data_IF_427476394282
#
_entry.id   IF_427476394282
#
_cell.length_a   1.000
_cell.length_b   1.000
_cell.length_c   1.000
_cell.angle_alpha   90.00
_cell.angle_beta   90.00
_cell.angle_gamma   90.00
#
_symmetry.space_group_name_H-M   'P 1'
#
loop_
_entity.id
_entity.type
_entity.pdbx_description
1 polymer ?
#
# COMPACT_ATOMS: atom_id res chain seq x y z
N UNK A 1 14.02 -9.54 18.59
CA UNK A 1 14.08 -9.35 17.27
C UNK A 1 13.07 -8.54 16.79
N UNK A 2 13.42 -6.84 16.67
CA UNK A 2 12.76 -6.13 16.76
C UNK A 2 12.18 -5.77 14.66
N UNK A 3 10.94 -6.15 14.84
CA UNK A 3 10.64 -6.12 13.28
C UNK A 3 11.08 -4.67 12.92
N UNK A 4 11.44 -4.51 11.89
CA UNK A 4 11.97 -3.48 11.05
C UNK A 4 10.98 -3.20 10.05
N UNK A 5 9.42 -2.51 11.04
CA UNK A 5 8.34 -2.01 10.44
C UNK A 5 8.10 -1.00 10.30
N UNK A 6 8.09 -0.12 9.91
CA UNK A 6 7.09 -0.24 8.22
C UNK A 6 8.77 -0.26 7.60
N UNK A 7 8.59 -1.52 6.30
CA UNK A 7 9.61 -1.41 5.38
C UNK A 7 8.84 -1.56 3.42
N UNK A 8 9.49 -1.04 2.81
CA UNK A 8 9.01 -1.73 1.47
C UNK A 8 8.52 -3.38 1.30
N UNK A 9 7.70 -3.36 0.74
CA UNK A 9 6.84 -5.01 0.22
C UNK A 9 6.68 -5.41 1.68
N UNK A 10 6.31 -4.96 2.43
CA UNK A 10 5.91 -5.64 3.62
C UNK A 10 4.10 -5.23 3.79
N UNK A 11 3.11 -6.50 3.89
CA UNK A 11 1.96 -6.54 3.93
C UNK A 11 1.43 -6.12 5.02
N UNK A 12 0.37 -5.42 5.27
CA UNK A 12 -0.90 -5.60 6.88
C UNK A 12 -1.77 -5.03 6.42
N UNK A 13 -2.77 -5.07 7.30
CA UNK A 13 -4.21 -4.58 7.59
C UNK A 13 -4.28 -3.34 8.00
N UNK A 14 -5.08 -2.51 6.84
CA UNK A 14 -4.98 -1.26 7.13
C UNK A 14 -6.31 -0.51 6.29
N UNK A 15 -7.11 0.02 6.96
CA UNK A 15 -8.40 0.79 6.51
C UNK A 15 -7.89 2.56 5.48
N UNK A 16 -7.37 1.98 4.52
CA UNK A 16 -7.10 2.36 2.87
C UNK A 16 -8.32 3.38 2.37
N UNK A 17 -8.14 4.23 2.92
CA UNK A 17 -8.90 5.64 2.59
C UNK A 17 -8.83 6.18 0.75
N UNK A 18 -9.97 5.38 0.30
CA UNK A 18 -9.79 5.94 -1.50
C UNK A 18 -10.03 7.52 -1.63
N UNK A 19 -9.38 8.18 -2.52
CA UNK A 19 -9.53 9.81 -3.06
C UNK A 19 -10.57 10.20 -2.91
N UNK A 20 -11.91 9.63 -2.88
CA UNK A 20 -13.08 9.94 -3.17
C UNK A 20 -13.84 9.64 -2.21
N UNK A 21 -13.43 8.95 -1.18
CA UNK A 21 -13.98 8.99 0.18
C UNK A 21 -13.43 10.35 1.53
N UNK A 22 -11.93 10.88 0.99
CA UNK A 22 -11.32 12.04 1.13
C UNK A 22 -11.96 13.42 1.01
N UNK A 23 -12.35 13.23 -0.46
CA UNK A 23 -12.80 14.95 -1.22
C UNK A 23 -13.86 14.72 -1.00
N UNK A 24 -15.24 13.57 0.30
CA UNK A 24 -16.42 13.82 0.40
C UNK A 24 -16.09 14.04 2.75
N UNK A 25 -14.86 14.32 2.87
CA UNK A 25 -14.44 14.65 4.28
C UNK A 25 -14.12 13.10 5.56
N UNK A 26 -14.23 11.99 4.44
CA UNK A 26 -13.86 10.71 5.51
C UNK A 26 -12.50 11.23 6.17
N UNK A 27 -12.00 10.74 7.25
CA UNK A 27 -10.61 10.19 7.67
C UNK A 27 -10.11 9.20 7.40
N UNK A 28 -10.95 8.43 7.05
CA UNK A 28 -9.98 7.16 7.20
C UNK A 28 -11.07 5.78 6.24
N UNK A 29 -9.99 4.90 5.68
CA UNK A 29 -11.10 4.00 5.18
C UNK A 29 -12.64 3.04 5.68
N UNK A 30 -13.19 2.50 4.97
CA UNK A 30 -14.49 2.14 5.78
C UNK A 30 -14.47 0.76 6.25
N UNK A 31 -13.02 0.04 5.85
CA UNK A 31 -13.15 -1.42 6.17
C UNK A 31 -11.62 -1.69 6.53
N UNK A 32 -11.10 -2.53 7.18
CA UNK A 32 -10.05 -3.38 6.85
C UNK A 32 -9.47 -3.90 5.49
N UNK A 33 -8.68 -3.95 4.85
CA UNK A 33 -8.11 -4.53 3.60
C UNK A 33 -6.57 -4.76 3.95
N UNK A 34 -6.00 -5.82 3.20
CA UNK A 34 -4.36 -6.49 3.13
C UNK A 34 -4.07 -5.20 2.11
N UNK A 35 -2.88 -4.59 2.67
CA UNK A 35 -1.78 -3.37 1.88
C UNK A 35 -1.02 -3.56 1.93
N UNK A 36 0.00 -3.00 1.07
CA UNK A 36 1.39 -2.91 0.81
C UNK A 36 2.35 -1.98 1.42
N UNK A 37 3.37 -1.81 2.04
CA UNK A 37 4.26 -0.30 1.75
C UNK A 37 4.88 -0.25 0.50
N UNK A 38 4.59 0.56 -0.50
CA UNK A 38 5.52 0.58 -1.56
C UNK A 38 6.97 1.21 -1.25
N UNK A 39 6.67 2.39 -0.19
CA UNK A 39 8.46 2.84 0.08
C UNK A 39 7.98 3.59 1.87
N UNK A 40 9.29 3.61 1.89
CA UNK A 40 9.19 4.46 3.36
C UNK A 40 10.62 5.57 2.80
N UNK A 41 9.85 6.88 3.48
CA UNK A 41 11.11 7.89 3.12
C UNK A 41 10.44 8.96 3.99
N UNK A 42 11.94 9.01 4.97
CA UNK A 42 12.51 10.00 5.88
C UNK A 42 11.96 11.50 5.23
N UNK A 43 11.25 12.42 5.80
CA UNK A 43 10.77 13.65 5.46
C UNK A 43 11.46 14.77 5.98
N UNK A 44 11.64 16.30 5.86
CA UNK A 44 12.24 16.79 6.61
C UNK A 44 12.45 17.25 8.02
N UNK A 45 11.15 16.75 8.67
CA UNK A 45 11.11 16.51 10.05
C UNK A 45 11.31 15.40 10.70
N UNK A 46 12.55 14.39 9.97
CA UNK A 46 12.75 13.26 10.47
C UNK A 46 11.78 11.89 10.73
N UNK A 47 10.48 12.25 10.30
CA UNK A 47 9.46 11.38 10.35
C UNK A 47 9.54 10.44 9.24
N UNK A 48 8.77 9.04 9.33
CA UNK A 48 8.44 7.89 8.80
C UNK A 48 7.83 8.16 7.85
N UNK A 49 7.80 8.22 6.63
CA UNK A 49 6.20 8.83 5.46
C UNK A 49 6.38 7.18 4.77
N UNK A 50 5.50 6.38 5.28
CA UNK A 50 4.94 5.16 4.30
C UNK A 50 4.10 5.89 3.21
N UNK A 51 4.10 4.85 2.09
CA UNK A 51 3.46 5.22 0.87
C UNK A 51 2.65 3.85 1.15
N UNK A 52 1.63 3.85 0.89
CA UNK A 52 0.42 2.52 0.83
C UNK A 52 -0.01 1.86 -0.24
N UNK A 53 -0.17 1.09 -0.85
CA UNK A 53 -1.26 0.76 -2.18
C UNK A 53 -2.50 -0.53 -1.16
N UNK A 54 -3.06 -0.18 -1.65
CA UNK A 54 -4.30 -1.48 -1.68
C UNK A 54 -4.51 -2.64 -2.05
N UNK A 55 -4.69 -3.70 -1.98
CA UNK A 55 -4.63 -5.09 -1.93
C UNK A 55 -6.39 -5.66 -2.44
N UNK A 56 -6.39 -6.17 -3.85
CA UNK A 56 -7.77 -6.33 -3.73
C UNK A 56 -8.10 -7.59 -4.76
N UNK A 57 -9.19 -8.75 -4.55
CA UNK A 57 -9.07 -9.57 -5.71
C UNK A 57 -10.60 -9.13 -6.23
N UNK A 58 -10.90 -7.94 -6.61
CA UNK A 58 -11.40 -7.28 -7.60
C UNK A 58 -11.05 -7.03 -9.12
N UNK A 59 -10.85 -7.65 -9.87
CA UNK A 59 -10.37 -7.37 -10.91
C UNK A 59 -10.43 -5.80 -11.19
N UNK A 60 -9.42 -5.11 -11.91
CA UNK A 60 -9.21 -3.48 -12.13
C UNK A 60 -9.96 -3.30 -12.71
N UNK A 61 -10.32 -2.29 -13.02
CA UNK A 61 -11.38 -1.44 -13.92
C UNK A 61 -10.59 -0.96 -15.31
N UNK A 62 -11.27 -1.07 -16.33
CA UNK A 62 -10.08 -0.42 -17.52
C UNK A 62 -9.50 0.94 -17.29
N UNK A 63 -8.24 1.06 -17.28
CA UNK A 63 -7.51 2.69 -17.17
C UNK A 63 -7.05 2.60 -15.67
N UNK A 64 -7.42 1.64 -14.42
CA UNK A 64 -6.62 1.85 -13.35
C UNK A 64 -5.20 0.83 -13.97
N UNK A 65 -4.55 1.44 -13.14
CA UNK A 65 -2.82 0.71 -12.50
C UNK A 65 -2.51 -0.37 -11.88
N UNK A 66 -2.43 -1.52 -12.21
CA UNK A 66 -2.03 -2.39 -11.29
C UNK A 66 -1.29 -3.81 -11.35
N UNK A 67 -1.21 -4.26 -10.26
CA UNK A 67 -0.18 -5.19 -10.65
C UNK A 67 -0.76 -6.48 -10.56
N UNK A 68 -1.22 -7.67 -10.79
CA UNK A 68 -1.28 -9.02 -10.16
C UNK A 68 -0.18 -10.16 -9.63
N UNK A 69 -0.68 -10.00 -8.52
CA UNK A 69 -0.01 -10.83 -7.63
C UNK A 69 0.28 -12.49 -7.92
N UNK A 70 1.64 -13.10 -8.02
CA UNK A 70 1.68 -14.24 -8.28
C UNK A 70 1.57 -14.87 -7.16
N UNK A 71 0.98 -16.56 -7.28
CA UNK A 71 0.85 -17.06 -6.44
C UNK A 71 1.75 -17.21 -4.82
N UNK A 72 3.04 -17.16 -5.37
CA UNK A 72 4.47 -17.05 -4.88
C UNK A 72 4.42 -15.94 -3.94
N UNK A 73 4.04 -14.79 -4.38
CA UNK A 73 4.48 -13.41 -4.12
C UNK A 73 2.81 -13.44 -2.45
N UNK A 74 2.02 -13.81 -3.02
CA UNK A 74 0.13 -14.09 -2.12
C UNK A 74 1.10 -15.16 -1.02
N UNK A 75 1.64 -16.18 -0.77
CA UNK A 75 2.14 -16.84 0.09
C UNK A 75 3.29 -16.45 0.87
N UNK A 76 4.17 -15.20 0.04
CA UNK A 76 4.80 -14.75 1.39
C UNK A 76 4.55 -13.63 1.77
N UNK A 77 3.52 -12.96 1.37
CA UNK A 77 2.56 -11.76 2.35
C UNK A 77 1.33 -12.49 3.06
N UNK A 78 1.45 -13.74 3.12
CA UNK A 78 0.12 -14.56 3.80
C UNK A 78 -1.50 -13.96 2.91
N UNK A 79 -1.16 -14.00 1.76
CA UNK A 79 -2.84 -13.97 1.35
C UNK A 79 -3.51 -15.11 0.87
N UNK A 80 -4.82 -14.60 0.32
CA UNK A 80 -5.29 -15.60 -0.42
C UNK A 80 -5.02 -15.89 -1.75
N UNK A 81 -4.62 -17.15 -2.11
CA UNK A 81 -4.16 -18.11 -3.22
C UNK A 81 -4.87 -18.78 -3.98
N UNK A 82 -6.56 -18.84 -3.47
CA UNK A 82 -7.60 -19.57 -4.35
C UNK A 82 -8.18 -18.65 -5.11
N UNK A 83 -7.67 -17.17 -5.13
CA UNK A 83 -8.10 -15.71 -5.32
C UNK A 83 -7.35 -15.16 -6.44
N UNK A 84 -7.49 -14.50 -7.56
CA UNK A 84 -6.47 -13.56 -8.33
C UNK A 84 -6.46 -12.19 -7.13
N UNK A 85 -5.65 -12.06 -6.71
CA UNK A 85 -5.18 -10.43 -6.40
C UNK A 85 -4.55 -9.75 -7.21
N UNK A 86 -4.87 -8.62 -6.55
CA UNK A 86 -3.88 -7.05 -7.62
C UNK A 86 -3.88 -6.12 -5.92
N UNK A 87 -2.15 -5.20 -6.51
CA UNK A 87 -2.08 -4.48 -5.88
C UNK A 87 -2.41 -3.27 -7.10
N UNK A 88 -3.14 -2.34 -6.31
CA UNK A 88 -3.69 -1.23 -7.12
C UNK A 88 -2.21 0.28 -7.12
N UNK A 89 -2.03 0.76 -8.23
CA UNK A 89 -0.51 1.77 -8.23
C UNK A 89 -0.89 3.13 -8.22
N UNK A 90 -2.31 3.33 -9.26
CA UNK A 90 -2.97 4.91 -9.43
C UNK A 90 -3.31 5.47 -8.25
N UNK A 91 -3.44 4.86 -7.20
CA UNK A 91 -3.71 5.47 -6.00
C UNK A 91 -2.58 4.68 -4.59
N UNK A 92 -2.75 5.78 -4.12
CA UNK A 92 -1.77 5.27 -2.78
C UNK A 92 -2.06 6.39 -1.63
N UNK A 93 -1.99 6.23 -0.01
CA UNK A 93 -1.68 6.22 0.68
C UNK A 93 -0.58 7.06 1.15
N UNK A 94 -0.50 8.54 1.92
CA UNK A 94 0.53 8.81 2.55
C UNK A 94 0.59 8.47 3.68
N UNK A 95 1.08 8.10 4.55
CA UNK A 95 0.30 7.62 6.27
C UNK A 95 2.03 8.00 7.13
N UNK A 96 2.11 8.96 8.31
CA UNK A 96 3.30 8.98 9.35
C UNK A 96 3.09 8.50 10.18
N UNK A 97 4.19 7.58 10.32
CA UNK A 97 4.13 6.56 11.00
C UNK A 97 4.03 7.11 12.51
N UNK A 98 4.96 7.72 12.88
CA UNK A 98 5.12 8.36 14.07
C UNK A 98 3.55 8.86 15.00
N UNK A 99 3.03 9.35 13.97
CA UNK A 99 1.19 9.79 14.33
C UNK A 99 0.15 9.04 13.79
N UNK A 100 0.23 7.84 13.06
CA UNK A 100 -0.65 6.89 12.42
C UNK A 100 -1.65 6.32 13.23
N UNK A 101 -2.80 7.33 13.26
CA UNK A 101 -3.53 6.32 14.27
C UNK A 101 -4.54 4.97 13.86
N UNK A 102 -4.14 4.99 12.34
CA UNK A 102 -4.71 3.54 11.25
C UNK A 102 -4.04 2.66 11.39
N UNK A 103 -2.67 2.40 12.14
CA UNK A 103 -1.61 1.30 12.00
C UNK A 103 -1.69 1.20 13.94
N UNK A 104 -2.71 0.60 14.40
CA UNK A 104 -2.34 0.52 16.32
C UNK A 104 -2.13 -0.96 15.78
N UNK A 105 -2.19 -2.07 14.94
CA UNK A 105 -1.58 -3.30 14.83
C UNK A 105 -0.29 -3.06 13.73
N UNK A 106 0.59 -3.08 14.45
CA UNK A 106 2.32 -2.65 13.96
C UNK A 106 2.79 -4.27 13.64
N UNK A 107 2.30 -5.07 13.15
CA UNK A 107 2.18 -6.25 13.01
C UNK A 107 2.03 -6.42 11.24
N UNK A 108 3.29 -6.88 10.43
CA UNK A 108 3.35 -7.36 8.98
C UNK A 108 2.16 -8.65 9.10
N UNK A 109 1.59 -8.89 8.24
CA UNK A 109 1.12 -10.51 7.59
C UNK A 109 1.95 -11.00 6.94
N UNK A 110 3.09 -10.82 6.16
CA UNK A 110 4.59 -10.84 5.38
C UNK A 110 4.81 -9.99 5.02
N UNK A 111 5.66 -10.09 4.21
CA UNK A 111 6.15 -9.46 2.68
C UNK A 111 6.44 -10.16 1.40
N UNK A 112 6.13 -8.91 0.50
CA UNK A 112 6.75 -9.68 -1.24
C UNK A 112 8.26 -9.59 -0.88
N UNK A 113 8.24 -10.47 -1.88
CA UNK A 113 10.41 -10.37 -2.18
C UNK A 113 10.32 -9.48 -3.20
N UNK A 114 12.06 -9.44 -3.02
CA UNK A 114 12.88 -7.78 -3.54
C UNK A 114 12.13 -7.57 -5.34
N UNK A 115 12.56 -8.79 -5.71
CA UNK A 115 12.01 -8.48 -7.07
C UNK A 115 10.54 -7.84 -7.50
N UNK A 116 9.42 -8.66 -6.85
CA UNK A 116 7.80 -7.87 -6.97
C UNK A 116 7.89 -7.03 -6.13
N UNK A 117 8.49 -6.56 -4.92
CA UNK A 117 8.38 -4.55 -4.76
C UNK A 117 9.14 -3.64 -5.59
N UNK A 118 10.43 -4.05 -6.11
CA UNK A 118 11.08 -3.31 -7.04
C UNK A 118 10.13 -3.01 -8.79
N UNK A 119 9.29 -4.08 -8.79
CA UNK A 119 8.87 -3.95 -9.81
C UNK A 119 7.20 -3.15 -9.41
N UNK A 120 7.02 -2.92 -8.24
CA UNK A 120 5.70 -2.36 -7.43
C UNK A 120 6.60 -0.90 -7.57
N UNK A 121 7.47 -1.05 -7.24
CA UNK A 121 8.25 0.62 -6.71
C UNK A 121 8.65 1.13 -8.12
N UNK A 122 8.62 0.30 -8.96
CA UNK A 122 9.12 0.76 -10.34
C UNK A 122 7.76 2.00 -10.99
N UNK A 123 7.14 1.07 -11.10
CA UNK A 123 5.52 1.04 -11.80
C UNK A 123 4.98 2.37 -10.77
N UNK A 124 5.03 2.59 -9.68
CA UNK A 124 4.80 4.15 -8.96
C UNK A 124 5.32 5.02 -9.86
N UNK A 125 6.85 4.89 -9.61
CA UNK A 125 7.90 6.37 -10.09
C UNK A 125 7.34 6.49 -11.57
N UNK A 126 7.08 5.50 -12.22
CA UNK A 126 6.47 5.48 -13.72
C UNK A 126 5.18 6.70 -13.50
N UNK A 127 4.08 6.20 -13.26
CA UNK A 127 2.73 6.91 -13.00
C UNK A 127 3.31 7.85 -12.25
N UNK A 128 4.15 8.68 -11.38
CA UNK A 128 4.48 9.68 -10.67
C UNK A 128 5.16 10.71 -11.72
N UNK A 129 6.05 10.07 -12.75
CA UNK A 129 6.31 10.93 -13.42
C UNK A 129 5.39 11.17 -14.47
N UNK A 130 4.65 10.62 -14.67
CA UNK A 130 3.75 11.05 -15.82
C UNK A 130 2.46 11.46 -15.43
N UNK A 131 1.91 12.14 -13.91
CA UNK A 131 1.13 12.62 -13.40
C UNK A 131 0.32 12.03 -12.92
N UNK A 132 0.00 10.49 -13.47
CA UNK A 132 -1.10 9.15 -12.79
C UNK A 132 -1.19 8.88 -11.96
N UNK A 133 -0.14 9.30 -10.86
CA UNK A 133 -0.68 9.07 -9.88
C UNK A 133 -1.31 10.00 -8.77
N UNK A 134 -2.68 9.42 -7.95
CA UNK A 134 -3.21 9.84 -6.94
C UNK A 134 -2.80 9.50 -5.76
N UNK A 135 -2.81 10.91 -5.02
CA UNK A 135 -2.18 10.39 -3.26
C UNK A 135 -3.39 11.28 -2.33
N UNK A 136 -3.12 10.15 -1.41
CA UNK A 136 -4.65 10.51 -0.20
C UNK A 136 -3.51 10.87 0.88
N UNK A 137 -3.75 12.07 1.85
CA UNK A 137 -2.74 12.13 3.14
C UNK A 137 -3.45 11.59 3.75
N UNK A 138 -2.93 10.96 4.77
CA UNK A 138 -3.50 10.50 6.15
C UNK A 138 -3.16 11.22 7.33
N UNK A 139 -3.91 11.85 8.34
CA UNK A 139 -4.14 13.14 9.23
C UNK A 139 -4.06 12.11 10.54
#
# INVERSE_FOLDING_TARGET
MTADFPAAGQVFDYHFLWKWQAERGETEGRKKRPSCVVVVVTNQAGQHVMFIAPITSKSPAPGRTALEIPETEARRARLETDVPLWVILDELNADVLETSYTLEERSPRGSFGAAFTDAILHEVQRLRTAGGLKLSRRT
#
